data_IF_315566541756
#
_entry.id   IF_315566541756
#
_cell.length_a   1.000
_cell.length_b   1.000
_cell.length_c   1.000
_cell.angle_alpha   90.00
_cell.angle_beta   90.00
_cell.angle_gamma   90.00
#
_symmetry.space_group_name_H-M   'P 1'
#
loop_
_entity.id
_entity.type
_entity.pdbx_description
1 polymer ?
#
# COMPACT_ATOMS: atom_id res chain seq x y z
N UNK A 1 28.07 -20.54 21.52
CA UNK A 1 28.67 -19.75 20.04
C UNK A 1 28.50 -19.11 18.74
N UNK A 2 28.63 -20.71 18.40
CA UNK A 2 28.03 -20.37 16.66
C UNK A 2 26.68 -20.22 16.90
N UNK A 3 25.49 -20.55 17.31
CA UNK A 3 24.21 -20.37 17.67
C UNK A 3 24.00 -19.19 17.62
N UNK A 4 24.52 -18.40 18.67
CA UNK A 4 24.41 -17.08 19.09
C UNK A 4 24.82 -16.52 18.33
N UNK A 5 25.95 -16.63 17.72
CA UNK A 5 26.47 -15.77 15.75
C UNK A 5 25.10 -15.88 14.95
N UNK A 6 25.10 -16.73 14.89
CA UNK A 6 23.95 -17.41 13.41
C UNK A 6 22.39 -16.63 14.34
N UNK A 7 22.26 -16.27 15.75
CA UNK A 7 21.11 -15.79 15.73
C UNK A 7 21.19 -14.04 15.84
N UNK A 8 22.55 -13.43 15.71
CA UNK A 8 22.56 -12.38 15.97
C UNK A 8 23.01 -11.92 14.20
N UNK A 9 23.28 -12.78 13.41
CA UNK A 9 23.23 -12.05 12.16
C UNK A 9 22.02 -12.15 11.21
N UNK A 10 21.16 -13.18 11.84
CA UNK A 10 19.59 -13.09 11.06
C UNK A 10 18.98 -12.27 11.83
N UNK A 11 19.31 -11.65 12.79
CA UNK A 11 18.70 -9.99 13.52
C UNK A 11 19.15 -9.31 12.80
N UNK A 12 20.54 -9.35 12.59
CA UNK A 12 21.34 -8.25 12.07
C UNK A 12 20.39 -7.73 10.35
N UNK A 13 20.14 -9.01 9.78
CA UNK A 13 20.00 -9.40 8.25
C UNK A 13 17.97 -8.67 8.32
N UNK A 14 17.42 -9.11 9.29
CA UNK A 14 16.37 -9.31 9.86
C UNK A 14 16.20 -7.34 9.32
N UNK A 15 16.76 -6.86 10.32
CA UNK A 15 16.41 -5.04 10.80
C UNK A 15 17.14 -4.75 9.50
N UNK A 16 18.33 -4.71 8.69
CA UNK A 16 18.41 -4.37 7.55
C UNK A 16 17.56 -4.62 6.09
N UNK A 17 16.90 -5.76 6.20
CA UNK A 17 15.69 -5.92 5.22
C UNK A 17 14.63 -4.74 5.55
N UNK A 18 14.59 -3.71 6.89
CA UNK A 18 13.56 -2.43 6.36
C UNK A 18 14.09 -1.78 6.49
N UNK A 19 15.40 -1.58 7.12
CA UNK A 19 15.72 -0.40 7.41
C UNK A 19 16.40 0.36 6.06
N UNK A 20 17.44 -0.45 5.30
CA UNK A 20 17.62 -0.10 3.66
C UNK A 20 16.74 0.46 3.03
N UNK A 21 15.49 -0.26 2.68
CA UNK A 21 14.94 0.24 2.01
C UNK A 21 14.26 1.31 2.61
N UNK A 22 13.77 1.33 3.63
CA UNK A 22 13.53 2.61 3.99
C UNK A 22 14.12 3.86 3.78
N UNK A 23 15.27 3.60 3.83
CA UNK A 23 16.55 5.17 3.92
C UNK A 23 16.61 5.05 2.38
N UNK A 24 16.28 4.17 1.25
CA UNK A 24 16.38 4.06 0.01
C UNK A 24 15.55 5.14 -0.78
N UNK A 25 14.02 4.34 -0.17
CA UNK A 25 12.54 5.22 -0.29
C UNK A 25 11.95 6.01 0.28
N UNK A 26 12.44 6.44 1.64
CA UNK A 26 11.75 7.32 2.52
C UNK A 26 10.87 6.81 3.01
N UNK A 27 10.45 5.61 2.85
CA UNK A 27 9.06 5.14 3.07
C UNK A 27 9.40 4.09 3.84
N UNK A 28 9.37 4.18 5.28
CA UNK A 28 8.36 3.17 6.44
C UNK A 28 7.26 2.51 6.11
N UNK A 29 7.64 0.88 6.15
CA UNK A 29 6.42 0.04 6.49
C UNK A 29 5.65 -0.13 7.72
N UNK A 30 5.23 1.27 8.04
CA UNK A 30 4.00 1.73 9.04
C UNK A 30 2.81 0.73 8.90
N UNK A 31 2.28 0.01 9.82
CA UNK A 31 0.86 -0.37 9.46
C UNK A 31 0.07 1.16 9.75
N UNK A 32 -0.93 0.73 8.51
CA UNK A 32 -2.26 1.74 8.41
C UNK A 32 -3.18 1.40 9.29
N UNK A 33 -3.73 1.87 10.94
CA UNK A 33 -4.26 2.05 11.71
C UNK A 33 -5.72 1.25 11.68
N UNK A 34 -6.39 0.76 12.60
CA UNK A 34 -7.76 0.14 12.22
C UNK A 34 -8.75 1.59 11.92
N UNK A 35 -9.07 2.46 12.62
CA UNK A 35 -9.84 3.37 12.33
C UNK A 35 -9.44 4.08 11.27
N UNK A 36 -8.29 4.59 10.30
CA UNK A 36 -8.08 4.89 9.31
C UNK A 36 -7.91 3.88 8.36
N UNK A 37 -8.23 2.71 8.23
CA UNK A 37 -8.25 1.81 7.52
C UNK A 37 -9.73 1.35 7.14
N UNK A 38 -10.77 1.57 8.02
CA UNK A 38 -12.13 1.73 7.66
C UNK A 38 -12.43 3.06 7.61
N UNK A 39 -11.66 4.00 7.17
CA UNK A 39 -11.89 5.24 6.86
C UNK A 39 -11.63 5.30 5.45
N UNK A 40 -10.54 4.45 5.80
CA UNK A 40 -9.67 4.40 3.59
C UNK A 40 -11.42 3.32 2.94
N UNK A 41 -11.54 2.42 3.43
CA UNK A 41 -12.57 1.43 2.97
C UNK A 41 -13.73 2.26 2.66
N UNK A 42 -14.55 2.95 3.98
CA UNK A 42 -15.14 3.47 4.40
C UNK A 42 -16.10 4.78 2.46
N UNK A 43 -14.76 5.18 1.76
CA UNK A 43 -14.53 6.33 0.98
C UNK A 43 -14.62 5.76 -0.60
N UNK A 44 -14.24 4.08 -0.55
CA UNK A 44 -14.35 3.32 -1.32
C UNK A 44 -15.93 2.91 -2.35
N UNK A 45 -16.54 2.79 -3.20
CA UNK A 45 -17.64 2.41 -4.19
C UNK A 45 -17.67 1.11 -3.34
N UNK A 46 -19.39 0.67 -3.48
CA UNK A 46 -19.63 -1.13 -3.02
C UNK A 46 -19.01 -2.31 -4.15
N UNK A 47 -19.05 -1.63 -5.36
CA UNK A 47 -18.69 -2.38 -6.40
C UNK A 47 -16.80 -1.42 -6.74
N UNK A 48 -16.20 -2.72 -7.15
CA UNK A 48 -14.93 -2.35 -7.83
C UNK A 48 -14.90 -3.45 -8.89
N UNK A 49 -14.58 -2.70 -10.54
CA UNK A 49 -14.72 -3.75 -11.05
C UNK A 49 -13.16 -3.35 -12.12
N UNK A 50 -12.19 -4.67 -11.83
CA UNK A 50 -10.90 -3.77 -12.30
C UNK A 50 -9.52 -4.12 -11.23
N UNK A 51 -8.33 -4.51 -11.21
CA UNK A 51 -7.03 -4.51 -10.28
C UNK A 51 -7.16 -3.81 -9.29
N UNK A 52 -7.13 -3.86 -7.73
CA UNK A 52 -6.55 -3.02 -6.73
C UNK A 52 -4.99 -3.36 -6.79
N UNK A 53 -4.19 -2.43 -6.76
CA UNK A 53 -3.06 -2.37 -6.54
C UNK A 53 -2.48 -1.48 -5.24
N UNK A 54 -1.94 -1.77 -4.16
CA UNK A 54 -1.33 -1.27 -3.06
C UNK A 54 0.01 -1.32 -3.43
N UNK A 55 0.37 0.02 -3.22
CA UNK A 55 1.57 0.91 -3.33
C UNK A 55 2.75 0.92 -2.39
N UNK A 56 3.76 0.26 -2.03
CA UNK A 56 4.20 0.06 -0.40
C UNK A 56 3.12 -0.62 0.54
N UNK A 57 2.71 -2.09 0.27
CA UNK A 57 1.86 -2.98 1.27
C UNK A 57 2.33 -3.07 2.56
N UNK A 58 3.83 -3.15 2.95
CA UNK A 58 4.09 -3.20 4.28
C UNK A 58 3.74 -4.22 5.16
N UNK A 59 3.48 -4.75 5.89
CA UNK A 59 2.93 -5.80 6.81
C UNK A 59 1.83 -7.00 5.78
N UNK A 60 1.05 -6.05 4.75
CA UNK A 60 -0.12 -6.72 3.94
C UNK A 60 -1.88 -6.15 4.09
N UNK A 61 -1.69 -5.56 5.45
CA UNK A 61 -3.01 -5.45 6.32
C UNK A 61 -4.00 -4.72 5.60
N UNK A 62 -3.34 -3.54 4.59
CA UNK A 62 -4.68 -2.92 4.04
C UNK A 62 -4.91 -4.10 2.32
N UNK A 63 -3.98 -4.23 1.91
CA UNK A 63 -4.33 -5.08 0.58
C UNK A 63 -5.19 -6.39 0.88
N UNK A 64 -4.76 -6.79 2.21
CA UNK A 64 -6.05 -7.95 2.87
C UNK A 64 -7.40 -7.40 3.17
N UNK A 65 -7.49 -6.16 3.54
CA UNK A 65 -8.60 -5.78 4.01
C UNK A 65 -9.75 -5.12 2.63
N UNK A 66 -8.77 -5.10 1.50
CA UNK A 66 -9.65 -4.81 0.05
C UNK A 66 -9.48 -5.87 -0.30
N UNK A 67 -8.98 -6.81 -0.18
CA UNK A 67 -9.26 -8.00 -0.93
C UNK A 67 -10.27 -8.77 -0.14
N UNK A 68 -10.73 -8.52 1.05
CA UNK A 68 -12.20 -9.02 1.95
C UNK A 68 -13.09 -8.23 1.57
N UNK A 69 -12.96 -6.36 1.39
CA UNK A 69 -13.94 -6.01 1.16
C UNK A 69 -14.76 -6.66 -0.69
N UNK A 70 -13.73 -7.14 -1.47
CA UNK A 70 -13.87 -7.06 -3.03
C UNK A 70 -13.60 -8.23 -3.61
N UNK A 71 -13.87 -9.38 -3.21
CA UNK A 71 -13.89 -11.39 -3.10
C UNK A 71 -13.93 -11.03 -4.66
N UNK A 72 -14.55 -10.33 -5.75
CA UNK A 72 -14.21 -11.01 -7.17
C UNK A 72 -13.08 -10.57 -7.53
N UNK A 73 -12.48 -9.32 -6.91
CA UNK A 73 -11.20 -8.24 -7.89
C UNK A 73 -9.79 -8.86 -7.25
N UNK A 74 -9.12 -9.22 -8.32
CA UNK A 74 -7.52 -9.12 -7.91
C UNK A 74 -7.16 -7.82 -7.39
N UNK A 75 -6.21 -8.05 -6.31
CA UNK A 75 -5.79 -7.29 -5.11
C UNK A 75 -4.01 -7.10 -5.17
N UNK A 76 -3.01 -7.23 -5.30
CA UNK A 76 -1.90 -6.67 -5.69
C UNK A 76 -1.28 -5.53 -5.14
N UNK A 77 -0.20 -6.38 -3.48
CA UNK A 77 0.58 -5.53 -2.84
C UNK A 77 2.04 -5.61 -3.19
N UNK A 78 2.66 -4.26 -3.57
CA UNK A 78 3.85 -4.30 -3.89
C UNK A 78 4.60 -3.93 -2.50
N UNK A 79 5.90 -4.17 -2.58
CA UNK A 79 6.76 -4.21 -1.28
C UNK A 79 8.22 -4.36 -1.59
N UNK A 80 9.32 -3.14 -0.95
CA UNK A 80 10.54 -3.65 -1.13
C UNK A 80 11.40 -4.36 -0.35
N UNK A 81 10.50 -4.07 0.84
CA UNK A 81 11.16 -5.05 2.52
C UNK A 81 11.19 -6.17 2.62
N UNK A 82 12.36 -7.18 2.85
CA UNK A 82 11.91 -8.63 2.43
C UNK A 82 10.82 -8.65 3.71
N UNK A 83 11.10 -8.83 4.88
CA UNK A 83 10.54 -8.62 6.09
C UNK A 83 8.91 -8.61 6.04
N UNK A 84 8.80 -7.32 5.76
CA UNK A 84 7.21 -7.43 5.82
C UNK A 84 6.65 -7.91 4.52
N UNK A 85 7.20 -8.28 3.77
CA UNK A 85 6.47 -8.95 2.57
C UNK A 85 6.52 -10.10 2.88
N UNK A 86 7.69 -10.93 3.40
CA UNK A 86 7.63 -12.50 3.69
C UNK A 86 6.67 -12.54 4.62
N UNK A 87 6.20 -11.46 5.69
CA UNK A 87 5.34 -11.54 7.15
C UNK A 87 3.87 -12.04 6.29
N UNK A 88 3.73 -10.86 5.16
CA UNK A 88 2.74 -10.72 4.41
C UNK A 88 1.93 -11.96 3.54
N UNK A 89 3.47 -12.75 3.15
CA UNK A 89 2.61 -14.02 2.77
C UNK A 89 2.77 -14.83 3.28
N UNK A 90 3.33 -15.13 4.41
CA UNK A 90 2.94 -15.70 5.72
C UNK A 90 1.58 -15.74 6.25
N UNK A 91 1.29 -15.17 6.50
CA UNK A 91 -0.03 -14.60 7.04
C UNK A 91 -1.43 -14.99 5.86
N UNK A 92 -0.91 -15.56 4.45
CA UNK A 92 -1.99 -15.33 3.93
C UNK A 92 -1.72 -16.97 3.60
N UNK A 93 -0.92 -17.87 4.19
CA UNK A 93 -1.30 -19.41 4.15
C UNK A 93 -1.53 -19.98 5.60
N UNK A 94 -2.06 -19.30 6.53
CA UNK A 94 -3.10 -19.28 7.23
C UNK A 94 -4.52 -18.67 7.34
N UNK A 95 -5.04 -19.03 6.25
CA UNK A 95 -6.10 -18.82 5.95
C UNK A 95 -7.15 -17.03 5.30
N UNK A 96 -5.81 -16.41 4.53
CA UNK A 96 -6.20 -15.27 3.57
C UNK A 96 -7.10 -14.92 2.90
N UNK A 97 -7.31 -14.05 2.13
CA UNK A 97 -8.44 -13.86 0.89
C UNK A 97 -7.61 -14.48 -0.35
N UNK A 98 -8.47 -15.65 -1.33
CA UNK A 98 -7.97 -16.05 -2.27
C UNK A 98 -7.39 -15.09 -3.42
N UNK A 99 -7.86 -13.79 -3.40
CA UNK A 99 -7.66 -13.23 -4.52
C UNK A 99 -6.58 -11.88 -4.12
N UNK A 100 -5.75 -12.10 -3.09
CA UNK A 100 -5.15 -10.75 -2.83
C UNK A 100 -3.08 -12.01 -2.91
N UNK A 101 -2.19 -11.11 -3.66
CA UNK A 101 -1.15 -12.07 -4.17
C UNK A 101 -0.23 -10.14 -3.68
N UNK A 102 1.23 -10.61 -2.75
CA UNK A 102 2.46 -9.80 -2.79
C UNK A 102 3.63 -10.13 -3.33
N UNK A 103 3.95 -9.08 -3.87
CA UNK A 103 5.17 -9.13 -4.85
C UNK A 103 6.48 -8.23 -3.61
N UNK A 104 7.50 -9.24 -3.80
CA UNK A 104 8.90 -8.50 -3.58
C UNK A 104 9.56 -7.40 -4.46
N UNK A 105 9.19 -6.27 -5.06
CA UNK A 105 9.05 -5.36 -5.61
C UNK A 105 9.01 -3.79 -5.84
N UNK A 106 9.99 -3.05 -6.54
CA UNK A 106 9.80 -1.80 -6.60
C UNK A 106 7.93 -1.35 -7.27
N UNK A 107 7.51 -0.49 -6.66
CA UNK A 107 5.97 -0.67 -7.77
C UNK A 107 5.90 0.44 -8.26
N UNK A 108 7.05 0.93 -9.07
CA UNK A 108 7.63 2.26 -10.16
C UNK A 108 7.87 1.04 -11.17
N UNK A 109 8.24 -0.13 -11.04
CA UNK A 109 8.17 -1.19 -12.57
C UNK A 109 6.72 -1.92 -12.66
N UNK A 110 5.71 -1.57 -11.58
CA UNK A 110 4.68 -1.90 -12.31
C UNK A 110 3.59 -1.64 -13.57
N UNK A 111 2.83 -2.00 -14.14
CA UNK A 111 2.31 -1.16 -15.31
C UNK A 111 0.78 -0.94 -14.51
N UNK A 112 0.24 0.33 -14.87
CA UNK A 112 -1.08 0.87 -14.02
C UNK A 112 -2.11 0.99 -15.07
N UNK A 113 -1.80 0.22 -16.49
CA UNK A 113 -2.98 0.81 -17.89
C UNK A 113 -3.81 0.30 -17.40
N UNK A 114 -4.34 -0.88 -16.55
CA UNK A 114 -5.41 -1.57 -16.41
C UNK A 114 -6.19 -1.37 -14.75
N UNK A 115 -5.88 -0.91 -14.00
CA UNK A 115 -5.30 -1.13 -12.48
C UNK A 115 -6.75 0.32 -12.41
N UNK A 116 -8.44 -0.44 -11.50
CA UNK A 116 -9.09 0.30 -11.13
C UNK A 116 -9.01 1.18 -10.16
N UNK A 117 -8.02 0.63 -9.31
CA UNK A 117 -7.49 1.19 -7.85
C UNK A 117 -6.27 1.56 -7.15
N UNK A 118 -5.67 2.45 -7.25
CA UNK A 118 -4.19 2.31 -6.75
C UNK A 118 -4.36 2.49 -4.97
N UNK A 119 -3.71 2.50 -4.35
CA UNK A 119 -3.52 2.63 -2.45
C UNK A 119 -2.53 2.90 -2.27
N UNK A 120 -2.49 3.95 -1.29
CA UNK A 120 -0.83 4.32 -0.91
C UNK A 120 -0.66 4.93 0.59
N UNK A 121 0.42 4.74 1.01
CA UNK A 121 0.43 4.95 2.63
C UNK A 121 2.21 5.79 1.97
N UNK A 122 2.49 6.47 1.89
CA UNK A 122 3.67 7.07 1.16
C UNK A 122 3.76 8.66 1.30
N UNK A 123 5.53 8.76 2.10
CA UNK A 123 5.56 10.35 2.46
C UNK A 123 5.59 11.10 1.33
N UNK A 124 5.44 12.83 1.38
CA UNK A 124 5.31 13.40 0.46
C UNK A 124 6.46 13.41 -0.29
N UNK A 125 7.67 13.46 -0.60
CA UNK A 125 8.67 12.79 -1.43
C UNK A 125 8.44 11.87 -2.27
N UNK A 126 7.86 10.50 -1.89
CA UNK A 126 7.60 9.35 -2.52
C UNK A 126 6.03 9.60 -3.43
N UNK A 127 4.83 10.61 -2.82
CA UNK A 127 4.30 11.09 -3.58
C UNK A 127 4.63 11.81 -4.96
N UNK A 128 5.36 12.61 -4.84
CA UNK A 128 5.95 13.91 -5.65
C UNK A 128 6.46 12.39 -6.64
N UNK A 129 7.10 11.76 -6.61
CA UNK A 129 7.57 10.82 -7.31
C UNK A 129 6.66 9.58 -8.44
N UNK A 130 5.54 9.42 -7.45
CA UNK A 130 4.71 8.73 -7.75
C UNK A 130 3.51 9.16 -8.92
N UNK A 131 3.25 10.78 -9.08
CA UNK A 131 2.82 11.92 -9.64
C UNK A 131 2.86 11.20 -11.24
N UNK A 132 3.79 11.16 -11.81
CA UNK A 132 3.75 11.35 -13.02
C UNK A 132 3.30 10.23 -13.40
N UNK A 133 3.79 9.11 -12.70
CA UNK A 133 3.54 7.44 -12.84
C UNK A 133 1.84 7.47 -13.41
N UNK A 134 1.26 7.85 -12.09
CA UNK A 134 -0.43 8.19 -11.99
C UNK A 134 -1.25 8.75 -13.27
N UNK A 135 -0.25 10.16 -13.45
CA UNK A 135 -0.69 10.37 -14.68
C UNK A 135 -0.90 10.10 -16.06
N UNK A 136 0.56 9.17 -16.19
CA UNK A 136 0.50 8.81 -17.22
C UNK A 136 0.06 7.64 -17.78
N UNK A 137 0.17 6.64 -16.95
CA UNK A 137 0.10 4.94 -16.64
C UNK A 137 -1.74 4.98 -16.48
N UNK A 138 -2.33 5.84 -15.25
CA UNK A 138 -3.59 5.04 -15.13
C UNK A 138 -4.57 5.55 -15.93
N UNK A 139 -5.84 4.63 -16.19
CA UNK A 139 -6.68 4.72 -17.09
C UNK A 139 -7.81 6.10 -16.31
N UNK A 140 -8.21 6.97 -17.35
CA UNK A 140 -9.20 7.66 -16.99
C UNK A 140 -10.76 7.29 -16.59
N UNK A 141 -10.64 7.82 -15.02
CA UNK A 141 -11.65 7.17 -14.52
C UNK A 141 -10.82 6.19 -12.96
N UNK A 142 -10.29 5.86 -13.14
CA UNK A 142 -9.23 4.73 -12.13
C UNK A 142 -9.39 5.86 -10.43
N UNK A 143 -9.38 5.32 -9.50
CA UNK A 143 -9.33 5.62 -8.40
C UNK A 143 -7.79 6.05 -7.64
N UNK A 144 -7.44 6.89 -6.62
CA UNK A 144 -6.30 6.81 -6.42
C UNK A 144 -6.60 7.35 -4.62
N UNK A 145 -6.25 5.98 -3.53
CA UNK A 145 -6.50 6.36 -2.26
C UNK A 145 -5.53 6.25 -1.52
N UNK A 146 -5.39 8.11 -0.90
CA UNK A 146 -4.12 8.02 -0.22
C UNK A 146 -4.56 8.30 1.33
N UNK A 147 -3.47 7.79 2.20
CA UNK A 147 -3.68 8.02 3.52
C UNK A 147 -2.75 8.75 3.92
N UNK A 148 -2.83 9.77 4.29
CA UNK A 148 -2.22 11.05 5.13
C UNK A 148 -1.69 12.24 4.10
N UNK A 149 -0.86 11.60 3.51
CA UNK A 149 -0.36 12.50 2.62
C UNK A 149 -0.94 12.99 1.05
N UNK A 150 -1.43 13.91 0.90
CA UNK A 150 -2.16 14.45 -0.36
C UNK A 150 -1.31 14.49 -1.72
N UNK A 151 -1.86 13.98 -2.82
CA UNK A 151 -1.43 14.03 -4.25
C UNK A 151 -1.57 15.69 -4.90
N UNK A 152 -0.08 16.07 -4.60
CA UNK A 152 0.21 17.14 -4.91
C UNK A 152 -0.81 17.49 -6.63
N UNK A 153 -1.77 18.68 -6.93
CA UNK A 153 -1.62 19.57 -8.44
C UNK A 153 -2.83 18.10 -8.30
N UNK A 154 -3.55 17.07 -7.68
CA UNK A 154 -4.98 16.84 -7.92
C UNK A 154 -5.76 17.44 -6.75
N UNK A 155 -6.91 17.52 -7.59
CA UNK A 155 -7.95 17.40 -6.68
C UNK A 155 -8.94 16.31 -5.82
N UNK A 156 -8.34 16.42 -4.35
CA UNK A 156 -9.73 15.26 -4.08
C UNK A 156 -11.22 15.48 -4.39
N UNK A 157 -11.89 13.85 -4.85
CA UNK A 157 -13.46 14.26 -4.88
C UNK A 157 -13.48 13.65 -3.60
N UNK A 158 -13.40 13.05 -2.72
CA UNK A 158 -13.73 13.31 -1.19
C UNK A 158 -12.10 12.98 -0.29
N UNK A 159 -12.29 13.91 1.09
CA UNK A 159 -11.78 13.58 2.03
C UNK A 159 -12.00 13.61 3.02
N UNK A 160 -11.48 12.74 3.86
CA UNK A 160 -12.26 12.30 4.89
C UNK A 160 -11.15 12.57 6.35
N UNK A 161 -10.90 13.39 7.19
CA UNK A 161 -10.41 13.27 8.68
C UNK A 161 -10.75 12.49 9.59
N UNK A 162 -9.89 11.35 10.14
CA UNK A 162 -9.99 10.40 10.96
C UNK A 162 -9.97 10.96 12.59
N UNK A 163 -10.66 10.63 13.28
CA UNK A 163 -10.44 10.87 14.68
C UNK A 163 -9.70 10.43 15.41
N UNK A 164 -8.51 9.78 15.55
CA UNK A 164 -7.44 9.64 15.62
C UNK A 164 -6.39 10.84 16.52
N UNK A 165 -5.31 10.07 17.04
CA UNK A 165 -4.45 11.44 18.06
C UNK A 165 -3.87 11.92 16.94
N UNK A 166 -3.52 11.59 15.78
CA UNK A 166 -2.47 12.18 14.04
C UNK A 166 -3.57 13.31 13.79
N UNK A 167 -4.86 13.14 14.31
CA UNK A 167 -5.95 13.51 12.96
C UNK A 167 -5.86 13.21 11.55
N UNK A 168 -5.17 12.42 11.65
CA UNK A 168 -4.91 11.17 9.80
C UNK A 168 -5.95 11.25 9.20
N UNK A 169 -5.46 12.37 7.94
CA UNK A 169 -6.11 12.46 6.54
C UNK A 169 -6.11 11.57 5.22
N UNK A 170 -7.50 11.11 4.92
CA UNK A 170 -7.25 10.33 3.70
C UNK A 170 -7.91 11.00 2.53
N UNK A 171 -7.95 10.60 1.33
CA UNK A 171 -7.73 11.53 0.81
C UNK A 171 -8.15 10.16 -1.04
N UNK A 172 -9.42 10.18 -1.72
CA UNK A 172 -9.71 9.79 -2.85
C UNK A 172 -10.07 10.46 -4.00
N UNK A 173 -9.07 10.10 -4.87
CA UNK A 173 -8.80 10.73 -6.53
C UNK A 173 -9.99 9.87 -7.35
N UNK A 174 -10.18 11.01 -8.31
CA UNK A 174 -10.08 10.17 -9.60
C UNK A 174 -9.64 10.45 -10.87
N UNK A 175 -9.00 9.86 -11.49
CA UNK A 175 -8.41 10.44 -12.87
C UNK A 175 -8.77 10.70 -13.73
N UNK A 176 -8.91 12.21 -14.35
CA UNK A 176 -8.97 12.95 -15.36
C UNK A 176 -10.54 13.95 -14.29
N UNK A 177 -10.55 13.84 -12.98
CA UNK A 177 -11.47 15.22 -12.90
C UNK A 177 -10.52 16.30 -11.99
#
# INVERSE_FOLDING_TARGET
>A
MKMEIAILILALAAVASVFVPTLMTGASPLPTSRPVREAMLGLLPDNMVGPIYELGSGWGGLARALAWRYPGTPVRGFEVSLLPWAWSRLRLMGGGPPNVAFALANFHGADLSDVALVVCYLPGPAMEKLRPKLETELPNGALVLSNTFALTGWRAVEERTVPDIHRSKVYLYRKGE
#
